data_IF_783770062210
#
_entry.id   IF_783770062210
#
_cell.length_a   1.000
_cell.length_b   1.000
_cell.length_c   1.000
_cell.angle_alpha   90.00
_cell.angle_beta   90.00
_cell.angle_gamma   90.00
#
_symmetry.space_group_name_H-M   'P 1'
#
loop_
_entity.id
_entity.type
_entity.pdbx_description
1 polymer ?
#
# COMPACT_ATOMS: atom_id res chain seq x y z
N UNK A 1 -5.66 -13.17 10.02
CA UNK A 1 -4.02 -12.67 9.73
C UNK A 1 -3.44 -11.67 10.17
N UNK A 2 -3.03 -11.31 10.86
CA UNK A 2 -2.14 -9.79 10.95
C UNK A 2 -1.64 -8.80 9.69
N UNK A 3 -1.77 -9.57 8.86
CA UNK A 3 -1.20 -8.84 7.72
C UNK A 3 -2.82 -9.12 6.49
N UNK A 4 -3.75 -8.02 6.70
CA UNK A 4 -4.41 -9.04 5.38
C UNK A 4 -4.50 -8.02 4.27
N UNK A 5 -4.83 -9.13 3.08
CA UNK A 5 -4.90 -8.27 1.62
C UNK A 5 -5.82 -8.81 1.09
N UNK A 6 -6.97 -7.29 0.66
CA UNK A 6 -8.28 -7.51 0.09
C UNK A 6 -8.42 -6.69 -1.38
N UNK A 7 -8.65 -7.59 -2.41
CA UNK A 7 -9.01 -6.55 -3.53
C UNK A 7 -10.22 -5.89 -3.76
N UNK A 8 -10.41 -4.88 -4.07
CA UNK A 8 -11.52 -3.84 -3.92
C UNK A 8 -11.96 -3.54 -5.39
N UNK A 9 -13.06 -2.63 -5.42
CA UNK A 9 -13.30 -2.07 -6.74
C UNK A 9 -13.40 -3.19 -7.88
N UNK A 10 -13.78 -4.24 -7.72
CA UNK A 10 -13.40 -4.86 -8.65
C UNK A 10 -12.17 -5.38 -9.58
N UNK A 11 -11.26 -5.28 -8.56
CA UNK A 11 -9.79 -5.51 -8.57
C UNK A 11 -9.08 -4.15 -9.37
N UNK A 12 -9.57 -2.69 -8.55
CA UNK A 12 -8.95 -2.07 -9.08
C UNK A 12 -8.27 -1.71 -8.01
N UNK A 13 -8.19 -1.79 -6.96
CA UNK A 13 -6.88 -1.70 -6.21
C UNK A 13 -6.70 -2.86 -4.75
N UNK A 14 -6.04 -2.62 -4.21
CA UNK A 14 -5.64 -3.74 -3.26
C UNK A 14 -5.97 -2.99 -1.85
N UNK A 15 -6.14 -3.59 -0.83
CA UNK A 15 -6.22 -2.79 0.51
C UNK A 15 -5.49 -3.79 1.57
N UNK A 16 -4.23 -3.60 1.93
CA UNK A 16 -3.53 -3.63 3.06
C UNK A 16 -4.48 -3.35 4.71
N UNK A 17 -4.82 -4.07 5.47
CA UNK A 17 -4.97 -3.93 6.59
C UNK A 17 -4.01 -4.70 7.49
N UNK A 18 -2.64 -4.15 8.42
CA UNK A 18 -2.47 -4.19 9.70
C UNK A 18 -2.46 -4.45 10.71
N UNK A 19 -2.73 -4.97 11.99
CA UNK A 19 -2.89 -5.53 13.54
C UNK A 19 -2.11 -6.14 14.00
N UNK A 20 -1.84 -5.67 14.77
CA UNK A 20 -1.08 -5.78 16.23
C UNK A 20 -1.33 -7.12 16.64
N UNK A 21 -0.50 -8.54 17.03
CA UNK A 21 0.77 -8.52 16.98
C UNK A 21 1.38 -8.85 15.56
N UNK A 22 2.17 -8.20 14.44
CA UNK A 22 2.79 -8.94 13.32
C UNK A 22 4.40 -8.90 12.88
N UNK A 23 4.53 -9.53 11.97
CA UNK A 23 6.03 -9.80 11.90
C UNK A 23 6.53 -9.11 10.34
N UNK A 24 7.52 -8.79 10.31
CA UNK A 24 8.31 -8.76 8.97
C UNK A 24 7.76 -10.05 7.45
N UNK A 25 8.27 -11.06 8.29
CA UNK A 25 7.77 -12.37 8.19
C UNK A 25 6.51 -12.27 7.27
N UNK A 26 5.59 -11.80 8.43
CA UNK A 26 3.91 -12.00 7.93
C UNK A 26 3.45 -10.98 6.39
N UNK A 27 4.36 -9.98 6.82
CA UNK A 27 4.39 -8.73 5.58
C UNK A 27 5.28 -9.12 4.35
N UNK A 28 6.07 -10.12 4.34
CA UNK A 28 6.82 -10.15 3.19
C UNK A 28 5.82 -11.34 2.72
N UNK A 29 5.20 -12.19 3.15
CA UNK A 29 4.18 -13.46 2.93
C UNK A 29 3.07 -12.70 2.17
N UNK A 30 2.90 -11.19 2.67
CA UNK A 30 1.66 -10.79 2.27
C UNK A 30 2.27 -9.81 0.47
N UNK A 31 3.11 -9.48 0.62
CA UNK A 31 3.96 -8.98 -0.81
C UNK A 31 4.16 -10.22 -1.40
N UNK A 32 4.53 -11.31 -1.05
CA UNK A 32 4.74 -12.33 -2.14
C UNK A 32 3.43 -12.66 -3.18
N UNK A 33 1.78 -12.53 -2.34
CA UNK A 33 0.64 -12.37 -2.94
C UNK A 33 0.16 -11.21 -3.37
N UNK A 34 1.07 -9.91 -2.70
CA UNK A 34 0.65 -8.85 -3.55
C UNK A 34 0.89 -9.20 -5.31
N UNK A 35 2.38 -9.53 -5.51
CA UNK A 35 3.13 -9.83 -6.78
C UNK A 35 2.33 -10.45 -7.89
N UNK A 36 1.85 -11.51 -6.52
CA UNK A 36 0.88 -12.38 -7.61
C UNK A 36 -0.06 -11.70 -8.11
N UNK A 37 -0.83 -11.41 -7.55
CA UNK A 37 -2.04 -10.31 -8.04
C UNK A 37 -1.83 -9.49 -8.95
N UNK A 38 -0.67 -8.67 -8.87
CA UNK A 38 -0.18 -7.61 -9.74
C UNK A 38 0.01 -8.19 -10.92
N UNK A 39 1.06 -9.19 -10.88
CA UNK A 39 1.18 -10.31 -12.49
C UNK A 39 0.20 -10.67 -13.27
N UNK A 40 -1.08 -11.15 -12.40
CA UNK A 40 -2.31 -11.77 -13.14
C UNK A 40 -3.12 -10.65 -12.97
N UNK A 41 -2.87 -9.08 -13.03
CA UNK A 41 -3.98 -8.28 -13.36
C UNK A 41 -3.44 -7.58 -14.13
N UNK A 42 -4.31 -7.51 -15.48
CA UNK A 42 -3.71 -6.70 -16.41
C UNK A 42 -3.73 -5.15 -16.19
N UNK A 43 -4.22 -4.38 -15.64
CA UNK A 43 -4.09 -3.13 -15.70
C UNK A 43 -3.80 -2.53 -14.31
N UNK A 44 -3.48 -1.27 -14.50
CA UNK A 44 -2.47 -0.34 -13.04
C UNK A 44 -4.03 -0.77 -11.91
N UNK A 45 -3.19 -1.05 -10.80
CA UNK A 45 -3.70 -1.51 -9.49
C UNK A 45 -2.95 -0.77 -8.26
N UNK A 46 -4.03 0.40 -7.66
CA UNK A 46 -3.58 0.83 -6.59
C UNK A 46 -3.70 0.46 -5.35
N UNK A 47 -2.85 1.04 -4.26
CA UNK A 47 -3.20 0.12 -3.00
C UNK A 47 -3.38 1.22 -2.08
N UNK A 48 -3.88 0.71 -0.57
CA UNK A 48 -4.22 1.70 0.22
C UNK A 48 -3.80 0.49 1.62
N UNK A 49 -3.15 1.02 2.23
CA UNK A 49 -2.51 0.11 3.68
C UNK A 49 -2.97 1.24 4.42
N UNK A 50 -3.72 0.40 5.58
CA UNK A 50 -4.38 1.17 6.70
C UNK A 50 -3.06 0.85 8.00
N UNK A 51 -2.79 1.67 8.54
CA UNK A 51 -1.69 1.64 9.47
C UNK A 51 -2.45 2.04 11.46
N UNK A 52 -4.07 2.16 11.18
CA UNK A 52 -4.16 2.30 12.05
C UNK A 52 -3.87 1.29 13.10
N UNK A 53 -3.92 0.17 12.80
CA UNK A 53 -3.90 -0.68 13.98
C UNK A 53 -2.54 -0.93 14.07
N UNK A 54 -1.29 -0.47 13.83
CA UNK A 54 0.20 -0.28 13.89
C UNK A 54 0.34 0.19 15.29
N UNK A 55 0.97 0.32 15.73
CA UNK A 55 1.55 0.75 17.25
C UNK A 55 2.76 1.18 16.70
N UNK A 56 3.56 -0.08 16.45
CA UNK A 56 5.43 0.06 16.22
C UNK A 56 5.68 -0.32 15.18
N UNK A 57 6.53 -0.31 14.45
CA UNK A 57 7.26 -1.28 13.45
C UNK A 57 8.59 -1.73 13.89
N UNK A 58 8.56 -3.61 13.52
CA UNK A 58 9.23 -4.09 13.94
C UNK A 58 10.98 -3.79 13.78
N UNK A 59 11.92 -3.78 15.02
CA UNK A 59 13.30 -3.39 14.61
C UNK A 59 14.18 -3.78 13.61
N UNK A 60 13.34 -5.22 13.00
CA UNK A 60 14.29 -5.98 11.73
C UNK A 60 13.53 -5.16 10.35
N UNK A 61 12.36 -3.89 10.62
CA UNK A 61 12.21 -3.03 8.95
C UNK A 61 12.92 -3.26 7.84
N UNK A 62 14.31 -3.57 8.51
CA UNK A 62 15.34 -3.13 6.92
C UNK A 62 15.02 -4.29 6.16
N UNK A 63 14.93 -5.36 6.77
CA UNK A 63 14.40 -6.60 6.57
C UNK A 63 13.44 -7.20 5.34
N UNK A 64 12.37 -6.30 5.73
CA UNK A 64 11.39 -6.16 4.51
C UNK A 64 11.50 -5.93 3.06
N UNK A 65 11.03 -6.27 2.41
CA UNK A 65 11.36 -6.30 1.01
C UNK A 65 10.48 -4.83 0.16
N UNK A 66 10.28 -4.33 0.82
CA UNK A 66 9.93 -2.90 0.36
C UNK A 66 8.63 -3.05 -0.45
N UNK A 67 7.79 -3.83 -0.58
CA UNK A 67 6.85 -4.32 -1.38
C UNK A 67 6.87 -3.80 -2.68
N UNK A 68 6.10 -5.03 -3.12
CA UNK A 68 6.40 -5.31 -5.04
C UNK A 68 5.91 -4.18 -5.68
N UNK A 69 4.84 -3.07 -4.54
CA UNK A 69 3.97 -1.60 -4.96
C UNK A 69 4.95 -0.60 -5.41
N UNK A 70 6.26 -0.78 -5.02
CA UNK A 70 7.75 0.28 -5.12
C UNK A 70 7.93 -0.14 -6.74
N UNK A 71 7.69 -1.38 -6.79
CA UNK A 71 8.68 -1.95 -8.05
C UNK A 71 7.87 -2.34 -9.53
N UNK A 72 6.70 -2.81 -9.22
CA UNK A 72 5.95 -3.49 -10.28
C UNK A 72 5.66 -2.34 -11.52
N UNK A 73 5.80 -2.81 -13.01
CA UNK A 73 5.58 -1.80 -13.69
C UNK A 73 3.99 -1.62 -13.50
N UNK A 74 3.36 -2.01 -13.00
CA UNK A 74 1.80 -1.87 -13.19
C UNK A 74 1.06 -1.10 -11.82
N UNK A 75 2.08 -0.90 -11.12
CA UNK A 75 1.56 -0.16 -9.62
C UNK A 75 1.21 1.16 -10.22
N UNK A 76 0.07 1.83 -9.12
CA UNK A 76 -0.30 2.62 -8.93
C UNK A 76 -0.12 4.05 -8.02
N UNK A 77 -1.00 4.42 -7.45
CA UNK A 77 -0.92 4.97 -5.93
C UNK A 77 -0.43 4.01 -5.45
N UNK A 78 0.14 4.91 -4.32
CA UNK A 78 0.20 3.69 -2.95
C UNK A 78 -0.46 5.00 -2.15
N UNK A 79 -1.51 4.42 -1.31
CA UNK A 79 -1.99 5.57 -0.47
C UNK A 79 -1.62 4.59 1.28
N UNK A 80 -1.23 5.60 2.08
CA UNK A 80 -0.90 5.56 3.56
C UNK A 80 -1.61 5.67 3.92
N UNK A 81 -2.51 5.05 5.56
CA UNK A 81 -3.21 6.06 6.30
C UNK A 81 -3.38 5.78 7.79
N UNK A 82 -3.63 6.47 8.23
CA UNK A 82 -3.80 6.20 9.80
C UNK A 82 -2.91 6.50 10.82
N UNK A 83 -1.49 6.64 10.01
CA UNK A 83 0.18 6.21 10.46
C UNK A 83 0.28 7.42 11.71
N UNK A 84 1.06 6.54 13.55
CA UNK A 84 0.75 7.32 13.83
C UNK A 84 2.29 8.11 13.68
N UNK A 85 2.31 8.96 14.83
CA UNK A 85 4.01 9.80 14.16
C UNK A 85 4.98 9.03 14.15
N UNK A 86 5.32 7.87 15.19
CA UNK A 86 6.50 6.94 14.99
C UNK A 86 6.41 6.39 13.80
N UNK A 87 5.23 6.03 13.78
CA UNK A 87 5.03 4.71 12.72
C UNK A 87 5.65 5.74 10.99
N UNK A 88 4.95 6.95 11.24
CA UNK A 88 5.27 7.59 9.96
C UNK A 88 6.60 8.19 9.43
N UNK A 89 7.49 8.33 10.60
CA UNK A 89 8.72 8.65 10.16
C UNK A 89 9.49 7.92 10.25
N UNK A 90 9.36 6.46 10.36
CA UNK A 90 10.17 5.48 10.05
C UNK A 90 9.45 4.79 7.98
N UNK A 91 8.45 5.00 8.25
CA UNK A 91 7.90 4.98 6.60
C UNK A 91 8.37 6.24 6.02
N UNK A 92 8.78 7.43 6.70
CA UNK A 92 9.23 8.77 5.65
C UNK A 92 10.56 8.15 5.25
N UNK A 93 10.97 7.58 6.15
CA UNK A 93 12.47 6.96 5.99
C UNK A 93 12.99 5.72 4.42
N UNK A 94 11.60 5.47 4.55
CA UNK A 94 11.76 3.67 3.63
C UNK A 94 11.25 4.71 2.51
N UNK A 95 9.98 5.44 2.83
CA UNK A 95 10.17 6.04 0.65
C UNK A 95 11.00 7.23 0.76
N UNK A 96 12.02 7.57 1.15
CA UNK A 96 13.27 8.54 0.92
C UNK A 96 14.15 7.50 -0.20
N UNK A 97 14.50 6.45 0.62
CA UNK A 97 15.25 4.84 0.14
C UNK A 97 14.56 4.75 -1.53
N UNK A 98 13.21 4.11 -1.06
CA UNK A 98 12.44 3.51 -2.67
C UNK A 98 12.22 4.71 -3.55
N UNK A 99 12.02 6.25 -2.98
CA UNK A 99 11.74 6.98 -4.49
C UNK A 99 10.81 6.84 -5.49
N UNK A 100 9.41 6.36 -4.69
CA UNK A 100 8.40 6.27 -5.82
C UNK A 100 7.46 7.32 -5.09
N UNK A 101 7.23 8.15 -6.37
CA UNK A 101 6.38 9.24 -6.68
C UNK A 101 5.55 9.47 -6.24
N UNK A 102 4.60 8.35 -7.03
CA UNK A 102 3.18 8.28 -6.48
C UNK A 102 2.36 7.82 -5.09
N UNK A 103 2.80 8.77 -3.88
CA UNK A 103 2.72 8.02 -2.63
C UNK A 103 1.63 9.32 -2.17
N UNK A 104 0.84 8.56 -1.35
CA UNK A 104 -0.30 9.87 -0.66
C UNK A 104 -0.18 9.22 0.91
N UNK A 105 -0.70 10.40 1.53
CA UNK A 105 -1.05 10.09 2.80
C UNK A 105 -1.64 10.61 3.51
N UNK A 106 -2.72 10.04 4.05
CA UNK A 106 -3.80 10.76 4.52
C UNK A 106 -4.38 9.92 6.34
N UNK A 107 -5.13 10.93 6.99
CA UNK A 107 -5.14 10.39 7.98
C UNK A 107 -6.23 9.16 8.24
N UNK A 108 -7.23 9.20 7.30
CA UNK A 108 -8.50 8.53 7.09
C UNK A 108 -8.50 7.67 6.16
N UNK A 109 -8.95 6.14 6.11
CA UNK A 109 -9.27 5.61 5.02
C UNK A 109 -10.20 6.10 4.30
N UNK A 110 -11.20 6.83 4.60
CA UNK A 110 -12.48 7.40 4.08
C UNK A 110 -11.98 8.42 3.08
N UNK A 111 -10.52 9.39 3.32
CA UNK A 111 -10.16 10.32 2.56
C UNK A 111 -8.98 9.29 1.28
N UNK A 112 -8.63 8.18 2.02
CA UNK A 112 -8.00 7.15 1.29
C UNK A 112 -8.57 7.00 -0.23
N UNK A 113 -10.32 6.56 0.47
CA UNK A 113 -10.54 5.94 -0.70
C UNK A 113 -11.13 6.99 -1.61
N UNK A 114 -11.81 8.46 -1.25
CA UNK A 114 -12.05 9.24 -2.16
C UNK A 114 -11.04 9.90 -3.14
N UNK A 115 -9.69 9.75 -2.47
CA UNK A 115 -9.08 9.80 -3.61
C UNK A 115 -8.55 8.87 -4.61
N UNK A 116 -8.98 8.01 -4.40
CA UNK A 116 -8.81 6.77 -5.52
C UNK A 116 -9.84 6.83 -6.35
N UNK A 117 -11.07 6.74 -5.78
CA UNK A 117 -12.53 7.42 -6.24
C UNK A 117 -12.13 8.53 -7.90
N UNK A 118 -12.10 9.25 -7.09
CA UNK A 118 -11.73 10.60 -8.33
C UNK A 118 -10.09 9.94 -9.07
N UNK A 119 -9.33 9.14 -8.85
CA UNK A 119 -8.27 8.83 -10.00
C UNK A 119 -9.46 7.91 -10.68
N UNK A 120 -9.72 6.80 -10.11
CA UNK A 120 -10.36 5.90 -10.92
C UNK A 120 -11.57 6.45 -12.02
N UNK A 121 -12.24 7.62 -11.18
CA UNK A 121 -13.35 8.02 -12.47
C UNK A 121 -12.20 9.18 -13.87
N UNK A 122 -11.00 9.72 -13.25
CA UNK A 122 -10.73 10.67 -14.15
C UNK A 122 -9.77 9.84 -14.75
N UNK A 123 -9.16 9.00 -13.98
CA UNK A 123 -7.61 8.09 -14.63
C UNK A 123 -7.98 7.39 -15.44
N UNK A 124 -8.72 6.40 -15.60
CA UNK A 124 -9.43 5.33 -16.29
C UNK A 124 -10.22 5.85 -17.92
N UNK A 125 -10.53 7.29 -17.72
CA UNK A 125 -11.16 7.77 -18.71
C UNK A 125 -9.97 8.16 -19.70
N UNK A 126 -9.06 8.74 -19.14
CA UNK A 126 -8.27 9.13 -19.67
C UNK A 126 -6.56 8.42 -19.85
N UNK A 127 -6.60 7.67 -19.87
CA UNK A 127 -5.67 7.49 -19.49
C UNK A 127 -4.76 7.13 -19.43
N UNK A 128 -5.69 6.97 -19.19
CA UNK A 128 -4.73 6.16 -18.84
C UNK A 128 -3.58 6.30 -18.73
N UNK A 129 -3.48 7.03 -19.48
CA UNK A 129 -2.02 7.16 -19.68
C UNK A 129 -1.13 7.23 -19.00
#
# INVERSE_FOLDING_TARGET
MPVNLELHARGRYIIYRITEPWTIAELNEAYAREKQLRDDTPHTLHSITDFSGVVRIPSNWLQSRMGPGFSHPRSGYIILVGQRPLVKAIVDVILKIVRYQRVKQYETFEEAEAFLQSVLENGENGTSV
#
